data_IF_689471810061
#
_entry.id   IF_689471810061
#
_cell.length_a   1.000
_cell.length_b   1.000
_cell.length_c   1.000
_cell.angle_alpha   90.00
_cell.angle_beta   90.00
_cell.angle_gamma   90.00
#
_symmetry.space_group_name_H-M   'P 1'
#
loop_
_entity.id
_entity.type
_entity.pdbx_description
1 polymer ?
#
# COMPACT_ATOMS: atom_id res chain seq x y z
N UNK A 1 -10.56 -2.62 -19.19
CA UNK A 1 -12.04 -3.50 -18.82
C UNK A 1 -11.47 -5.07 -19.57
N UNK A 2 -10.91 -5.52 -20.15
CA UNK A 2 -11.02 -7.02 -20.77
C UNK A 2 -10.94 -8.23 -19.27
N UNK A 3 -9.80 -7.72 -19.03
CA UNK A 3 -9.88 -9.03 -17.45
C UNK A 3 -10.59 -8.86 -16.55
N UNK A 4 -10.67 -7.79 -16.22
CA UNK A 4 -12.15 -7.41 -15.51
C UNK A 4 -13.57 -7.82 -15.69
N UNK A 5 -14.00 -7.46 -16.75
CA UNK A 5 -15.12 -8.04 -17.48
C UNK A 5 -14.88 -9.60 -17.47
N UNK A 6 -13.78 -10.24 -17.73
CA UNK A 6 -13.30 -11.94 -17.83
C UNK A 6 -13.91 -12.43 -16.58
N UNK A 7 -13.45 -12.10 -15.24
CA UNK A 7 -13.89 -12.34 -14.05
C UNK A 7 -15.00 -11.86 -13.48
N UNK A 8 -15.30 -10.68 -13.99
CA UNK A 8 -17.10 -10.40 -13.61
C UNK A 8 -17.99 -11.64 -14.18
N UNK A 9 -17.81 -12.17 -15.73
CA UNK A 9 -18.36 -12.79 -16.45
C UNK A 9 -17.92 -14.24 -16.01
N UNK A 10 -17.20 -14.30 -15.65
CA UNK A 10 -16.49 -16.03 -14.76
C UNK A 10 -17.42 -16.48 -13.37
N UNK A 11 -17.47 -15.03 -12.70
CA UNK A 11 -18.20 -14.97 -11.60
C UNK A 11 -20.01 -15.15 -11.97
N UNK A 12 -19.94 -14.35 -12.54
CA UNK A 12 -21.77 -14.23 -12.94
C UNK A 12 -22.22 -15.70 -14.34
N UNK A 13 -22.00 -15.94 -15.13
CA UNK A 13 -22.01 -16.47 -15.90
C UNK A 13 -21.86 -18.60 -15.41
N UNK A 14 -22.62 -18.75 -15.18
CA UNK A 14 -23.68 -20.17 -14.68
C UNK A 14 -23.38 -21.17 -16.12
N UNK A 15 -22.53 -20.83 -17.40
CA UNK A 15 -22.51 -21.86 -18.21
C UNK A 15 -20.87 -21.71 -18.57
N UNK A 16 -20.00 -21.40 -18.27
CA UNK A 16 -18.61 -21.32 -18.09
C UNK A 16 -18.22 -22.71 -17.14
N UNK A 17 -19.24 -23.97 -17.25
CA UNK A 17 -18.59 -24.99 -16.88
C UNK A 17 -18.11 -26.30 -17.98
N UNK A 18 -17.19 -25.78 -18.07
CA UNK A 18 -15.95 -27.30 -18.27
C UNK A 18 -14.94 -26.75 -17.67
N UNK A 19 -14.35 -27.41 -16.40
CA UNK A 19 -14.68 -28.96 -16.51
C UNK A 19 -15.55 -29.69 -15.54
N UNK A 20 -16.09 -30.39 -15.43
CA UNK A 20 -17.43 -31.35 -15.02
C UNK A 20 -18.47 -31.31 -14.24
N UNK A 21 -19.73 -31.74 -14.99
CA UNK A 21 -21.06 -31.70 -14.45
C UNK A 21 -21.76 -30.28 -13.72
N UNK A 22 -23.07 -30.33 -13.98
CA UNK A 22 -23.85 -29.47 -13.14
C UNK A 22 -23.95 -29.53 -11.30
N UNK A 23 -22.64 -30.71 -11.00
CA UNK A 23 -22.44 -30.69 -9.65
C UNK A 23 -21.01 -29.80 -8.97
N UNK A 24 -20.57 -29.34 -10.18
CA UNK A 24 -19.13 -28.39 -9.40
C UNK A 24 -18.85 -27.22 -9.99
N UNK A 25 -19.51 -25.60 -10.03
CA UNK A 25 -18.85 -24.64 -10.52
C UNK A 25 -18.10 -23.99 -9.73
N UNK A 26 -16.81 -23.75 -10.84
CA UNK A 26 -15.62 -22.88 -10.64
C UNK A 26 -15.91 -21.71 -10.25
N UNK A 27 -16.96 -20.86 -10.13
CA UNK A 27 -17.36 -19.32 -9.55
C UNK A 27 -17.65 -19.77 -7.68
N UNK A 28 -17.26 -21.10 -7.13
CA UNK A 28 -17.71 -20.94 -5.87
C UNK A 28 -16.32 -21.13 -5.12
N UNK A 29 -15.32 -21.03 -6.05
CA UNK A 29 -13.90 -21.87 -5.82
C UNK A 29 -13.12 -20.38 -5.30
N UNK A 30 -13.06 -19.43 -6.60
CA UNK A 30 -12.48 -18.06 -6.39
C UNK A 30 -12.67 -17.47 -5.13
N UNK A 31 -12.53 -17.35 -4.41
CA UNK A 31 -12.73 -16.33 -2.81
C UNK A 31 -11.72 -14.99 -2.49
N UNK A 32 -10.81 -14.99 -3.31
CA UNK A 32 -10.47 -13.39 -3.09
C UNK A 32 -9.55 -13.10 -4.47
N UNK A 33 -8.79 -12.03 -4.30
CA UNK A 33 -8.00 -11.21 -5.63
C UNK A 33 -6.70 -10.67 -4.70
N UNK A 34 -5.69 -10.76 -5.74
CA UNK A 34 -4.63 -10.80 -5.33
C UNK A 34 -3.89 -9.27 -6.36
N UNK A 35 -3.75 -8.54 -6.82
CA UNK A 35 -2.76 -7.97 -7.54
C UNK A 35 -1.18 -7.94 -6.70
N UNK A 36 -0.28 -8.67 -7.63
CA UNK A 36 1.70 -8.76 -7.25
C UNK A 36 2.00 -8.48 -8.63
N UNK A 37 2.81 -7.02 -8.81
CA UNK A 37 3.07 -6.41 -9.69
C UNK A 37 4.67 -5.79 -9.72
N UNK A 38 5.16 -5.02 -10.28
CA UNK A 38 6.20 -4.25 -10.04
C UNK A 38 5.40 -3.09 -9.06
N UNK A 39 5.90 -2.88 -7.79
CA UNK A 39 4.99 -1.27 -6.83
C UNK A 39 5.21 -0.44 -7.65
N UNK A 40 6.59 -0.01 -8.25
CA UNK A 40 6.88 1.43 -8.45
C UNK A 40 6.62 1.81 -9.60
N UNK A 41 5.78 0.86 -10.59
CA UNK A 41 4.96 1.24 -11.48
C UNK A 41 3.74 0.96 -11.87
N UNK A 42 3.41 0.68 -10.32
CA UNK A 42 1.58 -0.02 -10.66
C UNK A 42 1.10 0.42 -9.40
N UNK A 43 1.08 1.71 -9.04
CA UNK A 43 0.56 2.51 -7.47
C UNK A 43 -1.23 1.82 -7.21
N UNK A 44 -1.65 1.90 -5.87
CA UNK A 44 -2.85 1.55 -5.70
C UNK A 44 -3.82 2.15 -6.87
N UNK A 45 -3.76 3.69 -6.91
CA UNK A 45 -4.76 4.40 -7.54
C UNK A 45 -4.73 3.56 -9.26
N UNK A 46 -4.34 2.75 -9.83
CA UNK A 46 -3.69 2.14 -10.88
C UNK A 46 -5.12 0.81 -10.98
N UNK A 47 -5.18 0.43 -9.47
CA UNK A 47 -6.45 -0.41 -9.52
C UNK A 47 -7.48 -0.25 -8.34
N UNK A 48 -7.24 0.91 -8.36
CA UNK A 48 -8.61 1.18 -7.00
C UNK A 48 -9.99 0.55 -7.72
N UNK A 49 -10.19 1.17 -8.43
CA UNK A 49 -11.82 0.75 -9.24
C UNK A 49 -12.10 -0.88 -9.13
N UNK A 50 -11.13 -0.89 -10.10
CA UNK A 50 -11.49 -2.42 -10.15
C UNK A 50 -11.14 -3.16 -8.76
N UNK A 51 -10.33 -2.94 -7.69
CA UNK A 51 -10.65 -3.66 -6.86
C UNK A 51 -11.94 -3.40 -5.60
N UNK A 52 -12.67 -2.20 -6.01
CA UNK A 52 -14.42 -1.97 -5.66
C UNK A 52 -14.52 -2.77 -6.41
N UNK A 53 -14.63 -2.31 -7.95
CA UNK A 53 -16.08 -3.22 -8.69
C UNK A 53 -15.92 -4.92 -8.08
N UNK A 54 -14.87 -5.57 -8.21
CA UNK A 54 -15.02 -7.02 -8.30
C UNK A 54 -14.94 -6.89 -6.41
N UNK A 55 -14.98 -5.89 -5.79
CA UNK A 55 -15.52 -6.20 -4.50
C UNK A 55 -17.32 -5.98 -4.57
N UNK A 56 -17.69 -5.37 -5.28
CA UNK A 56 -19.13 -4.85 -4.77
C UNK A 56 -20.24 -5.45 -5.80
N UNK A 57 -19.21 -6.16 -7.08
CA UNK A 57 -20.57 -6.47 -8.16
C UNK A 57 -21.20 -7.24 -7.91
N UNK A 58 -22.70 -7.52 -8.31
CA UNK A 58 -23.62 -8.10 -7.73
C UNK A 58 -23.32 -9.53 -7.93
N UNK A 59 -23.63 -10.52 -7.53
CA UNK A 59 -23.75 -11.80 -7.79
C UNK A 59 -25.09 -12.66 -7.84
N UNK A 60 -24.90 -12.99 -9.00
CA UNK A 60 -26.44 -13.78 -9.44
C UNK A 60 -25.95 -15.41 -9.27
N UNK A 61 -26.27 -15.79 -7.90
CA UNK A 61 -25.90 -17.00 -7.42
C UNK A 61 -27.22 -18.17 -7.25
N UNK A 62 -27.38 -19.08 -7.19
CA UNK A 62 -28.29 -20.15 -6.79
C UNK A 62 -28.35 -20.08 -4.92
N UNK A 63 -27.79 -19.40 -4.34
CA UNK A 63 -26.99 -19.65 -2.85
C UNK A 63 -26.43 -20.96 -3.03
N UNK A 64 -25.76 -21.13 -3.73
CA UNK A 64 -24.64 -22.37 -3.78
C UNK A 64 -22.79 -22.04 -4.07
N UNK A 65 -22.94 -20.71 -4.87
CA UNK A 65 -21.58 -20.51 -4.91
C UNK A 65 -21.26 -19.00 -3.62
N UNK A 66 -19.85 -19.15 -3.43
CA UNK A 66 -19.39 -18.66 -2.45
C UNK A 66 -17.65 -18.01 -2.83
N UNK A 67 -17.29 -17.14 -2.22
CA UNK A 67 -17.90 -15.48 -1.21
C UNK A 67 -19.01 -15.11 -2.25
N UNK A 68 -20.12 -14.05 -1.36
CA UNK A 68 -20.72 -13.55 -2.38
C UNK A 68 -19.52 -11.67 -2.36
N UNK A 69 -18.55 -11.88 -1.49
CA UNK A 69 -17.23 -10.70 -2.06
C UNK A 69 -16.33 -11.37 -1.93
N UNK A 70 -15.21 -11.05 -2.96
CA UNK A 70 -14.29 -11.34 -2.78
C UNK A 70 -13.37 -10.17 -1.53
N UNK A 71 -12.77 -11.69 -0.89
CA UNK A 71 -11.50 -10.90 -0.41
C UNK A 71 -10.16 -10.20 -1.16
N UNK A 72 -9.70 -9.09 -0.70
CA UNK A 72 -8.55 -8.70 -1.32
C UNK A 72 -7.29 -8.64 -0.38
N UNK A 73 -6.00 -9.21 -1.42
CA UNK A 73 -4.98 -9.33 -0.89
C UNK A 73 -4.39 -8.07 -1.65
N UNK A 74 -3.12 -7.30 -1.78
CA UNK A 74 -2.46 -6.49 -2.27
C UNK A 74 -1.15 -6.45 -1.86
N UNK A 75 -0.09 -6.84 -2.59
CA UNK A 75 1.36 -6.95 -2.32
C UNK A 75 1.57 -5.20 -2.42
N UNK A 76 2.08 -4.57 -1.14
CA UNK A 76 2.42 -3.30 -1.09
C UNK A 76 3.96 -2.88 0.02
N UNK A 77 5.04 -2.27 -0.29
CA UNK A 77 5.49 -2.18 0.33
C UNK A 77 7.03 -3.05 0.30
N UNK A 78 7.32 -3.95 -0.34
CA UNK A 78 8.18 -4.68 -0.62
C UNK A 78 9.32 -3.50 -1.25
N UNK A 79 8.37 -3.19 -2.66
CA UNK A 79 9.98 -2.35 -3.71
C UNK A 79 9.14 -0.67 -3.74
N UNK A 80 9.96 -0.30 -3.24
CA UNK A 80 9.76 1.29 -3.02
C UNK A 80 11.20 2.38 -3.70
N UNK A 81 10.78 3.39 -3.77
CA UNK A 81 12.43 4.55 -4.21
C UNK A 81 12.88 4.99 -2.65
N UNK A 82 12.18 4.77 -1.70
CA UNK A 82 12.54 5.67 -0.68
C UNK A 82 11.12 5.14 0.82
N UNK A 83 11.57 4.89 1.93
CA UNK A 83 10.69 4.48 3.09
C UNK A 83 9.52 5.79 2.78
N UNK A 84 9.52 7.18 2.63
CA UNK A 84 8.41 7.79 2.27
C UNK A 84 7.35 7.17 1.77
N UNK A 85 8.01 7.22 0.05
CA UNK A 85 7.06 6.35 -0.76
C UNK A 85 6.55 5.08 0.01
N UNK A 86 7.08 3.81 -0.27
CA UNK A 86 6.59 2.49 0.26
C UNK A 86 5.34 2.62 1.70
N UNK A 87 5.92 3.66 2.92
CA UNK A 87 4.68 4.14 3.50
C UNK A 87 3.46 4.40 3.15
N UNK A 88 3.91 6.17 2.29
CA UNK A 88 2.50 6.51 1.37
C UNK A 88 2.21 5.12 0.33
N UNK A 89 2.37 4.70 -0.12
CA UNK A 89 2.04 3.14 -0.93
C UNK A 89 0.95 2.45 0.14
N UNK A 90 1.22 2.21 0.84
CA UNK A 90 0.69 1.03 2.14
C UNK A 90 -0.70 1.95 2.47
N UNK A 91 -0.58 3.27 2.75
CA UNK A 91 -1.69 4.22 3.23
C UNK A 91 -2.82 4.12 2.00
N UNK A 92 -2.58 4.14 0.56
CA UNK A 92 -3.35 4.64 -0.57
C UNK A 92 -3.27 3.37 -0.76
N UNK A 93 -3.32 2.01 -0.65
CA UNK A 93 -3.62 0.52 -0.61
C UNK A 93 -4.92 0.72 0.39
N UNK A 94 -4.75 0.79 1.72
CA UNK A 94 -5.39 0.94 2.50
C UNK A 94 -6.71 2.04 2.15
N UNK A 95 -6.69 2.91 2.05
CA UNK A 95 -7.45 4.05 1.49
C UNK A 95 -8.53 3.90 0.14
N UNK A 96 -7.39 3.44 -0.72
CA UNK A 96 -7.93 3.25 -2.39
C UNK A 96 -9.05 2.23 -2.55
N UNK A 97 -8.68 1.13 -1.86
CA UNK A 97 -9.30 0.05 -1.50
C UNK A 97 -10.71 -0.26 -0.67
N UNK A 98 -10.54 0.33 0.00
CA UNK A 98 -11.36 0.32 0.66
C UNK A 98 -11.20 -1.05 2.13
N UNK A 99 -9.68 -0.99 2.48
CA UNK A 99 -9.20 -2.45 2.86
C UNK A 99 -9.85 -2.33 4.30
N UNK A 100 -10.63 -3.39 4.32
CA UNK A 100 -11.37 -3.62 5.60
C UNK A 100 -10.91 -4.76 6.42
N UNK A 101 -11.77 -5.09 7.55
CA UNK A 101 -11.59 -6.55 8.36
C UNK A 101 -11.46 -8.20 7.42
N UNK A 102 -10.80 -8.78 7.61
CA UNK A 102 -9.85 -9.93 6.82
C UNK A 102 -9.58 -9.58 5.34
N UNK A 103 -9.19 -8.45 5.19
CA UNK A 103 -8.51 -8.26 3.45
C UNK A 103 -6.55 -8.81 4.19
N UNK A 104 -5.63 -8.65 2.99
CA UNK A 104 -4.25 -8.64 3.39
C UNK A 104 -3.65 -7.38 2.86
N UNK A 105 -2.64 -7.41 3.59
CA UNK A 105 -1.24 -6.86 2.67
C UNK A 105 -0.35 -7.81 2.50
N UNK A 106 0.08 -8.13 1.01
CA UNK A 106 1.46 -8.27 1.10
C UNK A 106 2.48 -7.96 1.32
N UNK A 107 3.74 -8.82 2.39
CA UNK A 107 5.09 -8.40 2.66
C UNK A 107 5.00 -7.27 3.68
N UNK A 108 4.59 -5.52 3.04
CA UNK A 108 4.68 -4.38 4.40
C UNK A 108 6.01 -3.91 4.24
N UNK A 109 6.82 -4.56 4.27
CA UNK A 109 8.69 -4.57 4.49
C UNK A 109 8.74 -2.99 4.96
N UNK A 110 8.15 -2.17 4.30
CA UNK A 110 8.64 -0.44 4.83
C UNK A 110 7.79 0.04 5.82
N UNK A 111 7.24 -1.04 6.32
CA UNK A 111 6.04 -0.68 7.68
C UNK A 111 7.31 -0.80 9.02
N UNK A 112 8.77 -2.08 8.80
CA UNK A 112 9.51 -2.54 9.42
C UNK A 112 10.67 -2.03 9.40
N UNK A 113 11.34 -1.71 7.98
CA UNK A 113 12.37 -1.28 7.75
C UNK A 113 13.46 -0.11 9.26
N UNK A 114 14.30 -0.48 9.28
CA UNK A 114 15.15 0.66 10.15
C UNK A 114 15.46 1.89 9.56
N UNK A 115 14.62 3.08 9.53
CA UNK A 115 14.90 4.26 9.05
C UNK A 115 16.11 4.67 9.63
N UNK A 116 17.05 4.60 10.40
CA UNK A 116 18.06 4.97 10.36
C UNK A 116 19.04 4.08 9.48
N UNK A 117 19.37 3.33 9.64
CA UNK A 117 20.15 2.38 8.58
C UNK A 117 20.15 2.58 7.50
N UNK A 118 18.82 2.90 7.18
CA UNK A 118 18.35 2.76 5.25
C UNK A 118 19.08 4.21 5.05
N UNK A 119 18.66 5.11 5.95
CA UNK A 119 19.35 6.53 5.84
C UNK A 119 20.85 6.41 5.28
N UNK A 120 21.18 5.64 6.33
CA UNK A 120 22.51 5.97 6.74
C UNK A 120 23.50 5.33 5.69
N UNK A 121 23.26 4.40 5.34
CA UNK A 121 23.55 3.29 3.98
C UNK A 121 23.73 4.14 2.51
N UNK A 122 22.81 5.14 2.61
CA UNK A 122 22.54 5.85 1.25
C UNK A 122 23.05 7.50 1.35
N UNK A 123 23.85 8.06 2.57
CA UNK A 123 23.93 9.18 2.64
C UNK A 123 23.25 10.36 2.61
N UNK A 124 22.18 10.00 3.45
CA UNK A 124 20.67 10.62 3.34
C UNK A 124 20.32 10.86 2.03
N UNK A 125 20.11 10.83 0.96
CA UNK A 125 20.35 10.37 -0.75
C UNK A 125 18.88 9.60 -1.00
N UNK A 126 18.10 10.77 -1.47
CA UNK A 126 16.56 9.73 -1.95
C UNK A 126 16.89 10.10 -3.53
N UNK A 127 17.03 8.70 -4.61
CA UNK A 127 16.86 8.70 -5.27
C UNK A 127 15.58 8.29 -6.21
N UNK A 128 14.63 8.95 -6.72
CA UNK A 128 13.39 8.92 -7.51
C UNK A 128 12.75 9.41 -8.46
N UNK A 129 11.71 9.50 -8.59
CA UNK A 129 11.52 10.37 -10.10
C UNK A 129 10.60 12.15 -9.51
N UNK A 130 10.73 13.17 -10.10
CA UNK A 130 10.42 14.51 -9.52
C UNK A 130 8.68 13.97 -8.91
N UNK A 131 8.01 13.33 -9.67
CA UNK A 131 7.04 13.21 -9.12
C UNK A 131 6.32 12.52 -7.79
N UNK A 132 6.93 11.33 -7.68
CA UNK A 132 7.19 10.75 -6.43
C UNK A 132 7.74 11.65 -5.48
N UNK A 133 8.71 12.01 -5.49
CA UNK A 133 9.62 13.45 -4.38
C UNK A 133 8.50 14.08 -3.87
N UNK A 134 8.03 14.78 -5.16
CA UNK A 134 6.77 15.83 -5.08
C UNK A 134 5.62 15.49 -4.33
N UNK A 135 5.04 14.03 -4.51
CA UNK A 135 4.13 12.91 -3.62
C UNK A 135 4.22 13.49 -2.29
N UNK A 136 5.78 12.91 -1.91
CA UNK A 136 5.97 12.32 -0.67
C UNK A 136 6.10 13.41 -0.13
N UNK A 137 6.26 14.67 -0.57
CA UNK A 137 6.85 15.80 0.02
C UNK A 137 5.24 16.66 0.58
N UNK A 138 4.27 16.14 0.15
CA UNK A 138 3.00 17.25 0.30
C UNK A 138 2.47 16.40 1.39
N UNK A 139 2.48 14.59 0.94
CA UNK A 139 2.12 13.81 2.53
C UNK A 139 3.09 13.92 3.20
N UNK A 140 3.98 14.19 3.78
CA UNK A 140 5.22 13.75 4.75
C UNK A 140 4.92 14.98 5.78
N UNK A 141 4.58 16.37 4.78
CA UNK A 141 3.82 18.31 5.49
C UNK A 141 2.98 17.36 5.90
N UNK A 142 1.92 17.01 5.30
CA UNK A 142 1.06 16.38 6.10
C UNK A 142 0.73 15.43 7.42
N UNK A 143 1.19 14.66 7.08
CA UNK A 143 1.73 13.81 8.47
C UNK A 143 2.35 14.19 9.61
N UNK A 144 3.23 15.09 9.35
CA UNK A 144 4.19 15.92 10.27
C UNK A 144 3.25 16.83 11.09
N UNK A 145 2.28 17.41 10.18
CA UNK A 145 0.99 18.60 11.02
C UNK A 145 0.22 17.91 11.66
N UNK A 146 0.02 16.91 11.45
CA UNK A 146 -1.06 15.90 12.03
C UNK A 146 -0.18 15.13 13.24
N UNK A 147 0.75 14.77 13.37
CA UNK A 147 1.32 13.92 14.57
C UNK A 147 2.47 14.71 15.24
N UNK A 148 2.95 15.71 14.73
CA UNK A 148 3.87 16.64 15.65
C UNK A 148 3.38 17.88 15.88
N UNK A 149 2.17 18.50 15.07
CA UNK A 149 1.75 19.56 14.71
C UNK A 149 2.67 20.64 13.85
N UNK A 150 2.46 21.92 13.70
CA UNK A 150 3.44 22.65 12.53
C UNK A 150 4.42 23.14 13.48
N UNK A 151 5.50 22.69 12.72
CA UNK A 151 7.14 22.23 13.04
C UNK A 151 8.37 23.20 11.94
N UNK A 152 9.38 23.23 12.27
CA UNK A 152 10.44 23.67 11.68
C UNK A 152 10.66 22.68 10.32
N UNK A 153 10.66 21.31 10.37
CA UNK A 153 10.14 20.41 8.78
C UNK A 153 9.41 20.82 8.60
N UNK A 154 7.88 20.90 9.06
CA UNK A 154 6.81 21.29 8.14
C UNK A 154 7.46 22.73 6.77
N UNK A 155 7.69 23.59 7.40
CA UNK A 155 8.36 24.70 6.55
C UNK A 155 9.44 24.36 5.41
N UNK A 156 10.37 22.61 5.91
CA UNK A 156 11.62 22.61 5.14
C UNK A 156 11.09 21.49 4.16
N UNK A 157 9.81 20.59 4.30
CA UNK A 157 8.84 19.73 3.47
C UNK A 157 8.43 20.74 2.21
N UNK A 158 7.72 21.36 2.71
CA UNK A 158 7.16 22.84 1.98
C UNK A 158 7.95 23.84 0.98
N UNK A 159 8.94 24.33 1.55
CA UNK A 159 10.23 24.53 0.71
C UNK A 159 10.50 23.39 -0.96
N UNK A 160 10.38 22.37 -0.01
CA UNK A 160 10.99 22.01 -1.10
C UNK A 160 9.45 21.11 -2.03
N UNK A 161 8.50 20.90 -1.58
CA UNK A 161 7.31 20.22 -2.44
C UNK A 161 7.33 21.33 -3.54
N UNK A 162 7.48 23.06 -2.80
CA UNK A 162 7.02 24.06 -4.30
C UNK A 162 8.68 23.96 -5.16
N UNK A 163 9.30 24.02 -4.60
CA UNK A 163 10.52 23.77 -5.89
C UNK A 163 9.98 22.78 -6.61
N UNK A 164 9.80 21.72 -6.47
CA UNK A 164 9.57 20.47 -7.55
C UNK A 164 8.19 21.02 -7.81
N UNK A 165 6.81 21.37 -7.42
CA UNK A 165 5.90 21.93 -7.92
C UNK A 165 6.22 22.78 -9.11
N UNK A 166 6.70 23.67 -9.02
CA UNK A 166 7.21 24.59 -9.92
C UNK A 166 8.05 24.02 -11.47
N UNK A 167 8.58 23.17 -10.96
CA UNK A 167 9.10 22.18 -11.95
C UNK A 167 8.32 21.17 -12.58
N UNK A 168 7.87 20.54 -12.57
CA UNK A 168 6.29 19.87 -12.64
C UNK A 168 5.40 20.28 -13.30
N UNK A 169 4.66 20.91 -12.75
CA UNK A 169 3.73 21.46 -13.06
C UNK A 169 3.46 23.11 -14.04
N UNK A 170 4.77 23.68 -13.77
CA UNK A 170 5.20 25.05 -14.30
C UNK A 170 6.63 25.01 -14.61
N UNK A 171 6.46 23.94 -16.24
CA UNK A 171 7.64 23.79 -16.73
C UNK A 171 8.13 25.28 -17.50
N UNK A 172 7.55 26.17 -17.86
CA UNK A 172 7.57 27.51 -18.67
C UNK A 172 8.47 28.41 -17.72
N UNK A 173 8.11 28.66 -16.08
CA UNK A 173 8.83 28.96 -15.15
C UNK A 173 10.19 28.69 -14.79
N UNK A 174 10.84 27.37 -14.83
CA UNK A 174 11.59 26.72 -15.47
C UNK A 174 12.43 26.94 -16.46
N UNK A 175 13.37 27.50 -16.87
CA UNK A 175 13.86 27.69 -18.18
C UNK A 175 15.73 27.72 -17.25
N UNK A 176 16.80 26.53 -18.12
CA UNK A 176 17.57 26.41 -17.98
C UNK A 176 18.15 26.08 -15.94
N UNK A 177 17.54 25.59 -15.81
CA UNK A 177 17.63 25.32 -14.29
C UNK A 177 17.53 26.94 -13.19
N UNK A 178 17.26 27.39 -13.89
CA UNK A 178 16.63 28.49 -13.05
C UNK A 178 15.27 29.18 -12.93
N UNK A 179 14.75 29.19 -11.68
CA UNK A 179 13.13 30.19 -11.62
C UNK A 179 13.42 31.46 -12.78
N UNK A 180 12.26 31.98 -13.38
CA UNK A 180 11.85 32.91 -13.79
C UNK A 180 10.68 33.57 -12.54
N UNK A 181 11.41 34.13 -11.81
CA UNK A 181 10.71 35.23 -11.07
C UNK A 181 9.90 36.22 -11.22
N UNK A 182 9.41 36.26 -12.54
CA UNK A 182 8.88 37.09 -13.07
C UNK A 182 7.07 36.62 -13.08
N UNK A 183 7.39 35.21 -13.29
CA UNK A 183 6.01 34.14 -14.04
C UNK A 183 5.68 33.42 -12.32
N UNK A 184 6.47 33.98 -10.87
CA UNK A 184 5.87 33.63 -9.47
C UNK A 184 4.70 34.20 -9.63
N UNK A 185 4.50 35.42 -9.59
CA UNK A 185 3.39 36.37 -9.55
C UNK A 185 1.78 35.44 -10.06
N UNK A 186 2.06 35.03 -11.10
CA UNK A 186 0.84 34.50 -11.44
C UNK A 186 0.02 33.74 -10.72
N UNK A 187 -1.40 35.14 -10.11
CA UNK A 187 -2.42 34.89 -9.28
C UNK A 187 -3.05 33.03 -9.32
N UNK A 188 -2.70 32.79 -11.07
CA UNK A 188 -3.76 31.03 -11.45
C UNK A 188 -2.45 30.08 -11.02
N UNK A 189 -0.88 30.35 -10.46
CA UNK A 189 -0.54 29.07 -9.69
C UNK A 189 -1.01 28.38 -8.35
N UNK A 190 -1.85 27.19 -8.43
CA UNK A 190 -2.14 26.61 -7.36
C UNK A 190 -1.22 25.72 -6.60
N UNK A 191 -0.41 26.53 -6.27
CA UNK A 191 1.15 25.75 -5.82
C UNK A 191 0.71 25.18 -4.02
N UNK A 192 -0.79 25.43 -3.69
CA UNK A 192 -0.57 25.34 -2.55
C UNK A 192 -0.60 23.78 -2.14
N UNK A 193 0.41 23.36 -0.46
CA UNK A 193 0.58 21.89 -0.35
C UNK A 193 -0.52 21.24 -0.08
N UNK A 194 -1.94 21.97 0.21
CA UNK A 194 -2.81 21.57 1.19
C UNK A 194 -3.72 21.14 -0.36
N UNK A 195 -4.19 21.71 -0.89
CA UNK A 195 -4.63 21.52 -2.08
C UNK A 195 -3.99 20.23 -2.85
N UNK A 196 -2.68 20.62 -3.03
CA UNK A 196 -2.34 19.33 -4.04
C UNK A 196 -2.64 18.19 -2.99
N UNK A 197 -2.29 18.39 -1.53
CA UNK A 197 -2.50 16.99 -1.01
C UNK A 197 -4.28 16.42 -0.76
N UNK A 198 -4.90 17.26 -1.16
CA UNK A 198 -6.28 17.27 -1.16
C UNK A 198 -6.46 16.55 -2.51
N UNK A 199 -5.70 16.77 -4.00
CA UNK A 199 -5.61 15.98 -5.26
C UNK A 199 -4.86 14.68 -5.22
N UNK A 200 -3.93 14.53 -3.99
CA UNK A 200 -3.56 13.90 -3.95
C UNK A 200 -4.74 12.05 -3.66
N UNK A 201 -5.38 13.10 -2.06
CA UNK A 201 -6.51 11.99 -1.77
C UNK A 201 -7.40 11.32 -2.78
N UNK A 202 -7.97 12.24 -3.90
CA UNK A 202 -8.67 12.26 -5.15
C UNK A 202 -8.25 10.95 -5.46
N UNK A 203 -6.96 10.54 -5.97
CA UNK A 203 -6.17 9.90 -6.95
C UNK A 203 -6.45 8.42 -6.82
N UNK A 204 -7.42 7.79 -5.98
CA UNK A 204 -8.49 6.89 -5.57
C UNK A 204 -9.39 6.73 -6.47
N UNK A 205 -9.96 7.76 -7.09
CA UNK A 205 -11.28 7.52 -8.26
C UNK A 205 -10.54 7.09 -9.42
N UNK A 206 -11.38 7.20 -10.22
CA UNK A 206 -11.44 6.90 -11.69
C UNK A 206 -10.70 8.37 -11.99
N UNK A 207 -9.63 8.53 -13.28
CA UNK A 207 -9.11 9.34 -13.70
C UNK A 207 -10.19 10.31 -14.41
N UNK A 208 -11.54 10.21 -14.09
CA UNK A 208 -11.59 11.08 -15.14
C UNK A 208 -13.11 11.08 -14.55
N UNK A 209 -13.64 10.90 -13.38
CA UNK A 209 -14.81 11.05 -11.97
C UNK A 209 -15.18 12.30 -12.00
N UNK A 210 -14.47 13.17 -12.07
CA UNK A 210 -14.70 14.56 -12.21
C UNK A 210 -15.04 15.66 -13.68
N UNK A 211 -14.92 14.57 -14.58
CA UNK A 211 -15.81 14.98 -15.62
C UNK A 211 -17.58 14.18 -16.00
N UNK A 212 -17.90 14.89 -17.07
CA UNK A 212 -19.28 14.43 -17.48
C UNK A 212 -19.49 13.04 -18.05
N UNK A 213 -19.26 11.82 -17.60
CA UNK A 213 -19.39 10.52 -17.98
C UNK A 213 -20.51 10.55 -18.91
N UNK A 214 -20.79 10.15 -19.78
CA UNK A 214 -21.63 9.40 -20.90
C UNK A 214 -22.48 8.39 -20.31
N UNK A 215 -23.68 8.35 -19.72
CA UNK A 215 -24.45 6.83 -19.12
C UNK A 215 -24.41 6.46 -20.46
N UNK A 216 -23.78 4.82 -20.27
CA UNK A 216 -23.79 4.12 -20.90
C UNK A 216 -24.97 3.03 -20.61
N UNK A 217 -25.77 2.14 -21.70
CA UNK A 217 -26.72 1.75 -22.14
C UNK A 217 -25.99 -0.17 -21.29
N UNK A 218 -25.26 -0.07 -20.85
CA UNK A 218 -24.71 -1.58 -20.60
C UNK A 218 -24.64 -2.01 -19.71
N UNK A 219 -25.48 -3.10 -18.63
CA UNK A 219 -25.77 -2.69 -17.40
C UNK A 219 -23.68 -3.27 -16.67
N UNK A 220 -22.91 -3.73 -17.21
CA UNK A 220 -21.64 -3.95 -16.70
C UNK A 220 -20.94 -3.14 -16.95
N UNK A 221 -20.61 -1.80 -17.60
CA UNK A 221 -20.52 -0.35 -17.85
C UNK A 221 -21.26 0.46 -17.01
N UNK A 222 -22.39 0.24 -16.68
CA UNK A 222 -23.26 1.19 -15.33
C UNK A 222 -22.59 0.42 -14.06
N UNK A 223 -22.43 -0.82 -13.45
CA UNK A 223 -21.82 -1.67 -12.46
C UNK A 223 -19.97 -1.34 -12.04
N UNK A 224 -19.13 -0.71 -13.28
CA UNK A 224 -18.02 -0.55 -13.20
C UNK A 224 -17.99 0.76 -13.24
N UNK A 225 -18.75 2.56 -13.42
CA UNK A 225 -19.01 3.40 -13.51
C UNK A 225 -19.47 3.95 -11.85
N UNK A 226 -20.40 3.11 -10.97
CA UNK A 226 -20.35 3.05 -9.84
C UNK A 226 -19.55 2.81 -9.13
N UNK A 227 -18.12 2.36 -9.49
CA UNK A 227 -17.61 2.17 -8.59
C UNK A 227 -16.16 3.26 -8.71
N UNK A 228 -16.34 3.87 -9.83
CA UNK A 228 -15.53 5.19 -9.98
C UNK A 228 -15.12 5.76 -9.00
N UNK A 229 -15.55 6.52 -8.13
CA UNK A 229 -15.57 7.08 -7.12
C UNK A 229 -15.58 6.32 -5.56
N UNK A 230 -13.97 7.08 -4.89
CA UNK A 230 -13.94 6.38 -3.69
C UNK A 230 -15.03 7.26 -2.81
N UNK A 231 -16.00 7.04 -1.76
CA UNK A 231 -16.94 7.60 -0.97
C UNK A 231 -16.10 7.35 0.75
N UNK A 232 -14.77 7.32 1.09
CA UNK A 232 -14.08 7.52 1.50
C UNK A 232 -14.08 9.02 2.45
N UNK A 233 -14.30 9.32 4.05
CA UNK A 233 -14.91 10.65 4.29
C UNK A 233 -13.47 11.79 3.76
N UNK A 234 -12.49 11.13 3.98
CA UNK A 234 -11.03 12.72 3.59
C UNK A 234 -11.81 12.29 2.20
N UNK A 235 -11.79 11.81 0.72
CA UNK A 235 -12.05 11.79 -0.32
C UNK A 235 -13.39 12.67 -0.72
N UNK A 236 -14.64 12.30 0.16
CA UNK A 236 -15.86 13.32 -0.04
C UNK A 236 -14.90 14.50 0.36
N UNK A 237 -14.53 15.13 1.42
CA UNK A 237 -14.41 16.37 1.65
C UNK A 237 -13.42 16.87 0.52
N UNK A 238 -12.29 16.34 -0.16
CA UNK A 238 -11.82 16.92 -0.98
C UNK A 238 -12.13 17.34 -1.88
N UNK A 239 -13.07 16.72 -2.99
CA UNK A 239 -14.20 16.72 -3.54
C UNK A 239 -14.41 18.40 -3.68
N UNK A 240 -14.78 18.46 -2.87
CA UNK A 240 -15.86 20.17 -2.48
C UNK A 240 -14.14 21.03 -2.67
N UNK A 241 -12.90 20.81 -2.86
CA UNK A 241 -11.76 21.60 -3.49
C UNK A 241 -11.98 21.84 -5.01
N UNK A 242 -11.99 22.40 -4.97
CA UNK A 242 -11.80 23.18 -6.55
C UNK A 242 -10.62 23.27 -7.16
N UNK A 243 -9.31 23.78 -6.99
CA UNK A 243 -8.72 23.59 -6.52
C UNK A 243 -7.63 22.32 -6.72
N UNK A 244 -7.83 21.49 -5.50
CA UNK A 244 -7.45 20.26 -5.45
C UNK A 244 -8.17 18.94 -6.88
N UNK A 245 -9.64 19.30 -7.55
CA UNK A 245 -10.13 18.40 -8.32
C UNK A 245 -9.52 19.01 -9.93
N UNK A 246 -8.97 20.32 -9.77
CA UNK A 246 -8.19 21.13 -11.12
C UNK A 246 -6.33 20.10 -11.33
N UNK A 247 -6.12 20.48 -9.69
CA UNK A 247 -4.72 19.42 -10.20
C UNK A 247 -4.68 18.23 -9.97
N UNK A 248 -5.75 17.72 -9.60
CA UNK A 248 -6.14 15.89 -10.31
C UNK A 248 -6.15 15.83 -11.38
N UNK A 249 -6.89 17.13 -12.05
CA UNK A 249 -7.17 16.38 -13.95
C UNK A 249 -5.35 16.63 -14.53
N UNK A 250 -4.66 17.83 -13.86
CA UNK A 250 -3.31 18.68 -14.46
C UNK A 250 -2.79 16.97 -14.47
N UNK A 251 -2.65 16.39 -13.14
CA UNK A 251 -2.12 15.01 -12.59
C UNK A 251 -1.80 13.97 -13.81
N UNK A 252 -2.62 13.76 -14.77
CA UNK A 252 -2.75 13.12 -15.33
C UNK A 252 -2.95 13.59 -17.10
N UNK A 253 -2.13 14.59 -17.58
CA UNK A 253 -1.87 15.45 -18.52
C UNK A 253 -0.35 14.77 -18.86
N UNK A 254 0.04 14.62 -20.16
CA UNK A 254 1.27 14.06 -20.73
C UNK A 254 2.51 14.79 -20.29
N UNK A 255 2.22 16.64 -20.43
CA UNK A 255 3.46 17.54 -20.24
C UNK A 255 3.58 17.16 -18.98
N UNK A 256 2.46 16.85 -17.80
CA UNK A 256 3.11 16.56 -16.29
C UNK A 256 3.63 15.49 -16.05
N UNK A 257 2.96 14.26 -16.66
CA UNK A 257 3.70 12.56 -16.70
C UNK A 257 5.03 12.87 -16.95
N UNK A 258 5.29 13.82 -18.03
CA UNK A 258 6.74 13.29 -18.52
C UNK A 258 7.56 14.14 -17.92
N UNK A 259 7.93 15.62 -17.45
CA UNK A 259 8.47 16.05 -16.36
C UNK A 259 8.71 15.69 -15.06
N UNK A 260 7.40 14.82 -14.85
CA UNK A 260 7.35 14.19 -13.52
C UNK A 260 7.90 12.69 -13.76
N UNK A 261 8.31 12.26 -14.45
CA UNK A 261 9.11 10.98 -14.64
C UNK A 261 10.35 11.42 -14.60
N UNK A 262 10.91 12.18 -14.71
CA UNK A 262 12.29 12.86 -14.43
C UNK A 262 12.97 12.13 -13.46
N UNK A 263 14.27 11.77 -13.23
CA UNK A 263 14.95 11.28 -12.14
C UNK A 263 15.85 12.17 -10.96
N UNK A 264 15.44 12.21 -10.39
CA UNK A 264 16.17 13.17 -8.95
C UNK A 264 17.04 12.53 -8.12
N UNK A 265 17.93 13.14 -7.70
CA UNK A 265 19.05 12.93 -6.53
C UNK A 265 18.44 13.91 -5.46
N UNK A 266 18.05 13.93 -4.53
CA UNK A 266 17.58 15.00 -3.10
C UNK A 266 18.18 14.49 -2.23
N UNK A 267 19.25 14.94 -1.95
CA UNK A 267 19.90 15.00 0.13
C UNK A 267 19.25 15.44 0.78
N UNK A 268 18.98 15.09 2.26
CA UNK A 268 18.14 15.54 3.12
C UNK A 268 19.26 16.64 3.70
N UNK A 269 19.17 17.58 3.81
CA UNK A 269 19.25 18.69 4.74
C UNK A 269 20.24 18.49 6.15
N UNK A 270 21.12 18.28 6.53
CA UNK A 270 22.22 18.04 7.97
C UNK A 270 21.01 18.31 8.88
N UNK A 271 20.40 19.51 9.02
CA UNK A 271 20.10 20.32 10.19
C UNK A 271 18.35 19.08 10.50
N UNK A 272 17.63 18.85 9.29
CA UNK A 272 16.54 18.27 9.36
C UNK A 272 16.73 17.02 9.44
N UNK A 273 17.90 15.69 9.19
CA UNK A 273 17.71 14.51 8.91
C UNK A 273 16.89 13.81 10.44
N UNK A 274 17.91 14.48 11.16
CA UNK A 274 16.74 13.88 12.90
C UNK A 274 15.16 13.63 13.15
N UNK A 275 14.84 14.85 12.73
CA UNK A 275 13.34 15.01 12.55
C UNK A 275 12.40 14.61 11.54
N UNK A 276 13.31 14.32 10.15
CA UNK A 276 12.67 13.70 8.93
C UNK A 276 12.82 12.19 9.70
N UNK A 277 13.59 11.44 10.00
CA UNK A 277 13.62 9.86 10.88
C UNK A 277 12.41 9.78 11.88
N UNK A 278 12.43 10.71 12.77
CA UNK A 278 11.53 10.79 13.71
C UNK A 278 10.21 10.65 13.07
N UNK A 279 9.41 11.62 12.42
CA UNK A 279 8.28 11.25 11.34
C UNK A 279 8.55 9.94 10.61
N UNK A 280 9.28 9.36 10.14
CA UNK A 280 8.92 8.35 9.38
C UNK A 280 8.44 6.92 10.19
N UNK A 281 9.39 7.25 11.38
CA UNK A 281 9.31 5.98 12.26
C UNK A 281 7.92 6.43 13.44
N UNK A 282 7.15 8.22 13.39
CA UNK A 282 6.49 7.73 14.08
C UNK A 282 4.97 7.95 13.15
N UNK A 283 5.43 7.73 11.89
CA UNK A 283 4.11 6.87 11.02
C UNK A 283 4.23 5.79 10.51
N UNK A 284 5.22 4.76 10.56
CA UNK A 284 5.02 3.42 10.73
C UNK A 284 4.50 3.07 12.15
N UNK A 285 4.48 3.90 12.88
CA UNK A 285 4.12 3.13 14.45
C UNK A 285 2.52 3.60 13.75
N UNK A 286 2.30 4.27 13.49
CA UNK A 286 0.80 5.24 13.34
C UNK A 286 -0.05 3.71 12.25
N UNK A 287 0.71 3.57 11.33
CA UNK A 287 0.33 2.74 10.27
C UNK A 287 0.15 1.44 10.31
N UNK A 288 1.09 1.05 11.57
CA UNK A 288 1.03 -0.36 12.41
C UNK A 288 -0.34 -0.41 12.98
N UNK A 289 -0.78 0.47 13.47
CA UNK A 289 -2.00 0.81 14.65
C UNK A 289 -3.31 0.97 13.83
N UNK A 290 -3.08 1.35 12.41
CA UNK A 290 -4.35 1.92 11.40
C UNK A 290 -4.61 0.31 11.03
N UNK A 291 -3.62 -0.27 10.70
CA UNK A 291 -3.72 -1.67 10.26
C UNK A 291 -4.45 -2.63 11.06
N UNK A 292 -4.01 -2.64 12.46
CA UNK A 292 -4.65 -3.66 13.69
C UNK A 292 -5.32 -3.19 13.88
N UNK A 293 -6.18 -1.72 14.01
CA UNK A 293 -7.70 -1.48 14.21
C UNK A 293 -8.43 -2.05 13.03
N UNK A 294 -8.16 -1.90 11.97
CA UNK A 294 -9.21 -2.13 10.61
C UNK A 294 -9.34 -3.81 10.93
N UNK A 295 -8.20 -4.68 11.37
CA UNK A 295 -8.19 -5.85 11.18
C UNK A 295 -7.25 -6.47 9.83
N UNK A 296 -6.73 -5.93 9.43
CA UNK A 296 -5.99 -6.28 7.90
C UNK A 296 -4.69 -7.21 8.40
N UNK A 297 -4.58 -8.47 7.50
CA UNK A 297 -3.26 -9.06 7.85
C UNK A 297 -2.27 -8.96 7.33
N UNK A 298 -1.03 -9.40 7.46
CA UNK A 298 0.03 -9.11 6.53
C UNK A 298 1.07 -10.72 6.88
N UNK A 299 0.95 -11.19 5.33
CA UNK A 299 1.71 -12.08 4.90
C UNK A 299 3.05 -11.46 4.41
N UNK A 300 3.46 -12.73 5.39
CA UNK A 300 5.28 -12.33 5.40
C UNK A 300 5.61 -13.20 4.79
N UNK A 301 6.97 -13.44 4.08
CA UNK A 301 7.49 -14.44 3.30
C UNK A 301 9.22 -14.73 3.63
N UNK A 302 9.38 -15.16 4.01
CA UNK A 302 10.82 -14.64 5.46
C UNK A 302 12.21 -14.59 3.84
N UNK A 303 12.50 -15.47 3.46
CA UNK A 303 13.46 -15.95 1.97
C UNK A 303 12.91 -14.99 1.31
N UNK A 304 11.94 -14.71 0.85
CA UNK A 304 11.52 -14.09 -0.19
C UNK A 304 11.65 -12.40 0.02
N UNK A 305 11.54 -11.66 1.40
CA UNK A 305 11.75 -10.73 1.80
C UNK A 305 13.49 -10.26 2.24
N UNK A 306 13.87 -11.27 2.80
CA UNK A 306 15.55 -11.57 2.62
C UNK A 306 16.23 -11.04 1.35
N UNK A 307 15.77 -11.97 0.55
CA UNK A 307 16.58 -12.00 -1.07
C UNK A 307 16.41 -10.97 -1.77
N UNK A 308 15.32 -9.64 -1.61
CA UNK A 308 14.39 -9.31 -2.59
C UNK A 308 14.35 -7.48 -2.06
N UNK A 309 14.41 -7.41 -0.54
CA UNK A 309 14.05 -6.50 0.64
C UNK A 309 15.40 -6.13 1.33
N UNK A 310 15.88 -5.15 1.79
CA UNK A 310 16.80 -4.46 2.66
C UNK A 310 17.53 -4.69 3.70
N UNK A 311 17.07 -5.89 4.29
CA UNK A 311 16.89 -6.74 5.40
C UNK A 311 18.50 -7.19 5.39
N UNK A 312 19.16 -7.63 6.31
CA UNK A 312 21.17 -7.94 6.31
C UNK A 312 20.49 -9.32 7.10
N UNK A 313 19.97 -9.45 7.76
CA UNK A 313 19.36 -11.05 8.27
C UNK A 313 17.79 -11.12 8.83
N UNK A 314 17.74 -12.69 9.17
CA UNK A 314 16.64 -13.00 9.37
C UNK A 314 16.08 -12.09 10.78
N UNK A 315 16.48 -12.36 11.70
CA UNK A 315 15.98 -11.21 12.93
C UNK A 315 15.72 -9.99 12.66
N UNK A 316 16.59 -9.10 11.43
CA UNK A 316 15.75 -8.08 11.27
C UNK A 316 14.59 -7.76 10.48
N UNK A 317 13.67 -9.06 10.34
CA UNK A 317 12.71 -9.36 9.38
C UNK A 317 11.36 -8.60 9.91
N UNK A 318 10.61 -7.51 9.76
CA UNK A 318 9.30 -6.97 10.31
C UNK A 318 8.46 -7.64 10.48
N UNK A 319 8.36 -9.11 10.78
CA UNK A 319 7.08 -9.81 11.63
C UNK A 319 7.13 -9.40 12.96
N UNK A 320 8.46 -9.65 13.40
CA UNK A 320 8.60 -9.25 15.30
C UNK A 320 8.34 -7.75 15.58
N UNK A 321 7.81 -6.78 14.69
CA UNK A 321 7.27 -5.36 14.87
C UNK A 321 5.94 -5.79 14.35
N UNK A 322 5.45 -6.34 13.67
CA UNK A 322 3.55 -6.66 13.39
C UNK A 322 3.04 -7.20 14.58
N UNK A 323 3.72 -8.53 15.14
CA UNK A 323 3.06 -9.29 15.96
C UNK A 323 4.31 -9.92 16.85
N UNK A 324 4.19 -9.37 17.88
CA UNK A 324 4.95 -9.84 19.58
C UNK A 324 4.60 -10.37 20.49
N UNK A 325 3.40 -10.28 20.62
CA UNK A 325 2.36 -10.93 21.52
C UNK A 325 3.03 -12.45 22.08
N UNK A 326 3.89 -12.61 22.70
CA UNK A 326 3.98 -13.68 23.64
C UNK A 326 5.42 -13.87 23.85
N UNK A 327 6.37 -13.01 23.15
CA UNK A 327 7.99 -13.08 22.86
C UNK A 327 8.31 -11.60 23.73
N UNK A 328 9.52 -11.42 24.35
CA UNK A 328 9.87 -9.90 24.54
C UNK A 328 10.68 -9.45 24.00
N UNK A 329 10.58 -8.33 23.02
CA UNK A 329 10.72 -7.92 22.56
C UNK A 329 11.33 -5.98 22.82
N UNK A 330 12.32 -5.22 21.97
CA UNK A 330 12.15 -4.18 21.76
C UNK A 330 11.28 -3.01 21.22
N UNK A 331 10.55 -3.85 20.69
CA UNK A 331 9.57 -2.80 20.04
C UNK A 331 8.17 -2.78 20.59
N UNK A 332 7.43 -1.23 20.13
CA UNK A 332 6.07 -1.17 20.64
C UNK A 332 5.31 -2.48 20.11
N UNK A 333 4.35 -2.66 21.20
CA UNK A 333 3.41 -3.95 21.34
C UNK A 333 2.44 -3.67 19.99
N UNK A 334 2.26 -4.94 19.48
CA UNK A 334 1.38 -5.07 18.30
C UNK A 334 0.68 -6.41 18.38
N UNK A 335 0.14 -6.63 17.72
CA UNK A 335 -1.12 -7.85 17.62
C UNK A 335 -1.54 -7.91 16.46
N UNK A 336 -1.01 -7.82 14.94
CA UNK A 336 -1.37 -7.41 14.17
C UNK A 336 -1.84 -9.19 13.61
N UNK A 337 -2.81 -9.89 12.41
CA UNK A 337 -2.72 -11.14 12.43
C UNK A 337 -1.34 -11.08 10.96
N UNK A 338 -0.45 -11.73 11.62
CA UNK A 338 0.31 -12.18 10.22
C UNK A 338 0.62 -13.76 9.73
N UNK A 339 0.86 -14.21 9.08
CA UNK A 339 1.57 -15.15 8.08
C UNK A 339 2.66 -15.70 7.72
N UNK A 340 3.20 -16.87 7.77
CA UNK A 340 4.17 -17.29 7.10
C UNK A 340 3.97 -17.45 6.08
N UNK A 341 4.52 -17.63 4.53
CA UNK A 341 4.21 -18.24 3.73
C UNK A 341 5.90 -18.43 2.81
N UNK A 342 5.65 -19.20 1.72
CA UNK A 342 6.57 -19.84 0.89
C UNK A 342 7.16 -18.22 -0.31
N UNK A 343 6.06 -17.38 -0.34
CA UNK A 343 6.52 -16.75 -1.67
C UNK A 343 6.29 -17.94 -3.20
N UNK A 344 7.30 -17.13 -3.54
CA UNK A 344 7.41 -18.81 -4.72
C UNK A 344 8.74 -19.05 -4.50
N UNK A 345 7.69 -20.40 -4.16
CA UNK A 345 8.55 -21.77 -3.42
C UNK A 345 10.07 -22.34 -4.47
N UNK A 346 9.72 -22.24 -5.57
CA UNK A 346 10.73 -22.59 -7.20
C UNK A 346 11.94 -21.90 -6.59
N UNK A 347 11.22 -20.54 -7.14
CA UNK A 347 12.10 -19.07 -6.74
C UNK A 347 13.43 -19.42 -6.10
N UNK A 348 12.76 -19.63 -5.07
CA UNK A 348 13.59 -19.52 -3.57
C UNK A 348 14.16 -20.65 -2.98
N UNK A 349 13.80 -21.37 -3.36
CA UNK A 349 14.37 -23.15 -3.25
C UNK A 349 14.07 -23.66 -1.41
N UNK A 350 13.19 -22.90 -1.33
CA UNK A 350 12.79 -22.92 -0.13
C UNK A 350 11.15 -24.19 0.13
N UNK A 351 10.93 -24.22 1.75
CA UNK A 351 9.77 -24.70 2.17
C UNK A 351 8.78 -24.28 2.92
N UNK A 352 7.79 -24.45 3.66
CA UNK A 352 6.93 -23.88 4.57
C UNK A 352 7.84 -23.68 6.22
N UNK A 353 8.25 -24.87 6.10
CA UNK A 353 8.75 -25.73 7.36
C UNK A 353 9.99 -25.03 7.41
N UNK A 354 10.80 -24.61 6.01
CA UNK A 354 11.98 -23.77 6.51
C UNK A 354 11.67 -22.46 6.85
N UNK A 355 10.91 -21.61 6.39
CA UNK A 355 10.59 -20.56 6.75
C UNK A 355 10.11 -20.45 7.86
N UNK A 356 9.64 -21.11 8.64
CA UNK A 356 9.32 -21.09 10.32
C UNK A 356 11.05 -20.98 11.25
N UNK A 357 11.56 -22.09 10.52
CA UNK A 357 12.83 -22.72 10.95
C UNK A 357 13.79 -21.63 11.22
N UNK A 358 13.59 -20.89 9.56
CA UNK A 358 14.58 -19.31 9.64
C UNK A 358 14.10 -18.50 10.59
N UNK A 359 12.98 -18.19 10.63
CA UNK A 359 12.54 -17.19 11.72
C UNK A 359 13.17 -17.76 13.20
N UNK A 360 12.71 -18.86 13.41
CA UNK A 360 13.01 -19.49 15.01
C UNK A 360 14.35 -19.54 15.17
N UNK A 361 15.38 -19.86 14.35
CA UNK A 361 16.41 -20.00 14.57
C UNK A 361 16.95 -18.39 14.73
N UNK A 362 16.48 -17.52 13.51
CA UNK A 362 17.29 -15.78 13.87
C UNK A 362 17.03 -15.65 15.27
N UNK A 363 15.64 -15.78 15.41
CA UNK A 363 15.48 -15.08 17.13
C UNK A 363 16.11 -15.82 18.20
N UNK A 364 16.39 -16.92 18.06
CA UNK A 364 17.10 -17.41 18.82
C UNK A 364 18.83 -17.32 18.80
N UNK A 365 19.51 -17.11 18.15
CA UNK A 365 20.74 -17.10 17.56
C UNK A 365 21.13 -15.35 17.89
N UNK A 366 19.96 -14.49 17.63
CA UNK A 366 20.14 -12.97 17.56
C UNK A 366 19.48 -12.13 18.80
N UNK A 367 19.32 -12.30 19.42
CA UNK A 367 18.45 -11.86 21.34
C UNK A 367 19.28 -10.39 21.49
N UNK A 368 18.67 -9.45 21.95
CA UNK A 368 18.31 -8.18 21.76
C UNK A 368 18.81 -8.62 23.62
N UNK A 369 20.30 -7.46 23.77
CA UNK A 369 20.44 -7.35 25.50
C UNK A 369 19.17 -6.78 26.04
N UNK A 370 18.55 -7.74 27.45
CA UNK A 370 17.39 -7.36 28.19
C UNK A 370 16.02 -8.03 27.41
N UNK A 371 16.30 -8.35 25.68
CA UNK A 371 15.02 -8.96 25.51
C UNK A 371 14.90 -10.30 24.94
N UNK A 372 15.34 -11.41 25.76
CA UNK A 372 15.91 -12.51 25.87
C UNK A 372 14.63 -13.80 25.87
N UNK A 373 14.01 -14.51 25.11
CA UNK A 373 13.53 -15.40 24.64
C UNK A 373 13.91 -16.70 24.93
N UNK A 374 13.37 -17.62 25.30
CA UNK A 374 13.56 -19.25 25.49
C UNK A 374 12.73 -19.83 23.94
N UNK A 375 13.55 -21.09 23.73
CA UNK A 375 13.11 -21.54 22.24
C UNK A 375 12.34 -22.14 22.78
N UNK A 376 11.03 -22.53 23.94
CA UNK A 376 9.83 -23.08 24.09
C UNK A 376 9.30 -21.54 23.80
N UNK A 377 9.46 -20.59 24.08
CA UNK A 377 8.57 -19.08 24.09
C UNK A 377 8.33 -18.84 22.15
N UNK A 378 9.42 -18.85 21.80
CA UNK A 378 9.52 -19.05 20.40
C UNK A 378 8.76 -19.71 19.41
N UNK A 379 8.72 -21.33 19.67
CA UNK A 379 8.18 -22.17 19.11
C UNK A 379 6.25 -21.61 19.69
N UNK A 380 5.86 -21.43 20.87
CA UNK A 380 4.86 -21.32 20.85
C UNK A 380 4.56 -19.75 20.33
N UNK A 381 5.10 -18.81 19.87
CA UNK A 381 4.70 -17.50 19.83
C UNK A 381 4.20 -18.19 17.73
N UNK A 382 5.41 -19.14 17.34
CA UNK A 382 5.44 -19.81 16.26
C UNK A 382 4.01 -20.55 16.00
N UNK A 383 3.81 -21.41 16.75
CA UNK A 383 2.47 -21.70 16.56
C UNK A 383 1.16 -21.30 16.45
N UNK A 384 1.04 -19.83 17.37
CA UNK A 384 -0.01 -19.11 17.04
C UNK A 384 0.30 -18.28 15.79
N UNK A 385 1.37 -18.13 15.40
CA UNK A 385 1.06 -17.44 14.32
C UNK A 385 1.33 -18.51 12.21
N UNK A 386 0.98 -19.63 13.22
CA UNK A 386 0.42 -20.87 12.05
C UNK A 386 -1.07 -20.71 12.71
N UNK A 387 -1.67 -21.32 13.62
CA UNK A 387 -2.80 -20.80 13.96
C UNK A 387 -3.70 -19.65 13.15
N UNK A 388 -3.10 -18.11 13.40
CA UNK A 388 -3.85 -17.05 12.55
C UNK A 388 -3.49 -17.29 11.01
N UNK A 389 -2.50 -18.04 10.56
CA UNK A 389 -1.91 -18.67 9.13
C UNK A 389 -3.81 -19.32 8.72
N UNK A 390 -4.27 -19.87 9.34
CA UNK A 390 -5.13 -20.69 9.25
C UNK A 390 -6.32 -19.95 9.23
N UNK A 391 -6.58 -19.07 10.53
CA UNK A 391 -7.35 -18.12 10.28
C UNK A 391 -7.82 -17.29 9.40
N UNK A 392 -6.96 -16.85 8.78
CA UNK A 392 -6.66 -15.70 7.37
C UNK A 392 -7.32 -16.33 6.03
N UNK A 393 -7.75 -17.76 6.22
CA UNK A 393 -7.92 -18.10 5.00
C UNK A 393 -9.44 -17.62 4.45
N UNK A 394 -9.69 -17.37 2.61
CA UNK A 394 -11.16 -16.62 2.79
C UNK A 394 -11.69 -17.54 2.30
N UNK A 395 -11.57 -19.32 2.66
CA UNK A 395 -12.77 -20.08 2.60
C UNK A 395 -12.97 -20.33 3.80
N UNK A 396 -14.14 -19.92 4.59
CA UNK A 396 -14.56 -20.41 5.59
C UNK A 396 -15.07 -21.74 6.04
N UNK A 397 -15.14 -23.01 5.21
CA UNK A 397 -15.71 -24.56 5.29
C UNK A 397 -14.74 -25.37 5.52
N UNK A 398 -13.38 -25.17 6.24
CA UNK A 398 -12.83 -26.42 6.72
C UNK A 398 -13.83 -27.00 8.05
N UNK A 399 -14.03 -26.16 8.76
CA UNK A 399 -15.55 -26.94 9.76
C UNK A 399 -16.43 -27.53 8.62
N UNK A 400 -16.51 -27.52 7.59
CA UNK A 400 -17.62 -28.48 7.08
C UNK A 400 -17.15 -29.87 6.20
N UNK A 401 -16.49 -30.05 5.81
CA UNK A 401 -16.14 -30.90 5.37
C UNK A 401 -15.67 -32.53 6.48
N UNK A 402 -16.91 -32.25 7.45
CA UNK A 402 -16.76 -33.77 8.79
C UNK A 402 -17.88 -33.82 8.81
N UNK A 403 -18.66 -34.44 8.45
CA UNK A 403 -19.72 -36.08 8.26
C UNK A 403 -20.34 -36.09 6.91
N UNK A 404 -19.50 -37.05 6.44
CA UNK A 404 -20.32 -38.06 5.87
C UNK A 404 -20.08 -39.34 6.44
#
# INVERSE_FOLDING_TARGET
>A
MYFIGCLHKFRNNAEYLGVGSEDYPLSGYVVGIDAANTELMCRPEVFAQAFRFLRYHNIKNNGRQRPNDLNITYHVGEDFYDIADGLRAVEEAMIYFNLKNGDRLGHCLVLGTDVRKYYSMRYNTICCTKQVLLDNMAWLHHKCKRLFGYTSLCYYLEGIFNQYFYDVYQGQIYQDGKINYELLDDPDVKNNINDYYQSWVLRGNNPKFASDMEESDDELEQEWDNCAENHEYGIEIAKFNINALELFDQYHKDEIVERGSEAVAFTIKESYVEDFYKLLEAIQEQLLKEIESKRISIECNPTSNYKIGEMSNYDEHPILKFYNSGLNTPYNKHDIAVSINTDDQGVFSTSLEREYSLIALAIERHQTEGFKNSPRQIIDWLDKIRQMSVEQQFDNDIFNYKKK
#
